data_IF_629206912524
#
_entry.id   IF_629206912524
#
_cell.length_a   1.000
_cell.length_b   1.000
_cell.length_c   1.000
_cell.angle_alpha   90.00
_cell.angle_beta   90.00
_cell.angle_gamma   90.00
#
_symmetry.space_group_name_H-M   'P 1'
#
loop_
_entity.id
_entity.type
_entity.pdbx_description
1 polymer ?
#
# COMPACT_ATOMS: atom_id res chain seq x y z
N UNK A 1 -13.46 4.30 -29.82
CA UNK A 1 -13.05 5.26 -28.70
C UNK A 1 -11.82 5.43 -28.21
N UNK A 2 -11.17 6.68 -27.97
CA UNK A 2 -10.24 6.75 -27.30
C UNK A 2 -10.24 6.37 -25.54
N UNK A 3 -9.71 5.63 -25.31
CA UNK A 3 -9.65 5.19 -23.49
C UNK A 3 -9.68 6.39 -22.84
N UNK A 4 -10.73 5.99 -21.88
CA UNK A 4 -10.97 7.16 -20.53
C UNK A 4 -9.58 7.76 -19.91
N UNK A 5 -9.71 9.07 -19.75
CA UNK A 5 -8.49 9.66 -18.88
C UNK A 5 -8.31 8.69 -17.29
N UNK A 6 -7.06 8.56 -16.63
CA UNK A 6 -7.56 8.04 -15.15
C UNK A 6 -8.17 9.37 -14.44
N UNK A 7 -9.15 9.40 -13.09
CA UNK A 7 -9.38 10.29 -12.23
C UNK A 7 -8.57 11.53 -11.91
N UNK A 8 -7.62 10.51 -11.60
CA UNK A 8 -6.73 11.85 -11.08
C UNK A 8 -6.01 12.60 -12.04
N UNK A 9 -5.94 12.71 -13.37
CA UNK A 9 -5.67 13.13 -14.53
C UNK A 9 -7.10 14.28 -14.42
N UNK A 10 -8.14 13.94 -14.97
CA UNK A 10 -9.31 14.02 -14.94
C UNK A 10 -9.33 15.09 -14.06
N UNK A 11 -9.29 15.45 -12.75
CA UNK A 11 -9.49 16.28 -11.41
C UNK A 11 -8.49 17.25 -11.91
N UNK A 12 -7.15 17.14 -12.17
CA UNK A 12 -6.23 18.26 -12.88
C UNK A 12 -6.46 19.16 -13.81
N UNK A 13 -7.53 18.46 -14.97
CA UNK A 13 -7.58 19.18 -16.01
C UNK A 13 -8.91 20.63 -15.63
N UNK A 14 -9.89 19.70 -14.67
CA UNK A 14 -11.04 20.49 -14.16
C UNK A 14 -10.62 21.89 -13.12
N UNK A 15 -9.41 21.15 -12.19
CA UNK A 15 -8.85 22.66 -11.89
C UNK A 15 -7.98 23.45 -12.66
N UNK A 16 -7.23 22.89 -13.61
CA UNK A 16 -6.75 23.63 -14.63
C UNK A 16 -8.00 25.02 -15.52
N UNK A 17 -8.94 24.22 -15.71
CA UNK A 17 -10.13 25.02 -16.44
C UNK A 17 -10.38 25.92 -15.45
N UNK A 18 -10.66 25.37 -14.09
CA UNK A 18 -11.34 26.60 -12.95
C UNK A 18 -10.54 27.73 -12.65
N UNK A 19 -8.95 27.58 -12.80
CA UNK A 19 -8.13 28.36 -13.00
C UNK A 19 -7.90 29.78 -13.94
N UNK A 20 -8.32 28.69 -14.77
CA UNK A 20 -8.18 29.66 -16.24
C UNK A 20 -9.24 30.57 -16.39
N UNK A 21 -10.70 30.08 -15.88
CA UNK A 21 -11.79 30.65 -16.11
C UNK A 21 -11.82 31.80 -15.03
N UNK A 22 -11.23 31.81 -14.08
CA UNK A 22 -10.84 32.93 -13.01
C UNK A 22 -9.97 33.81 -13.39
N UNK A 23 -8.99 33.53 -13.72
CA UNK A 23 -7.86 34.22 -15.12
C UNK A 23 -8.50 35.06 -16.09
N UNK A 24 -9.91 34.56 -16.88
CA UNK A 24 -10.66 35.07 -18.07
C UNK A 24 -11.15 36.16 -16.98
N UNK A 25 -12.01 36.17 -16.11
CA UNK A 25 -13.01 37.01 -15.44
C UNK A 25 -12.13 38.20 -15.00
N UNK A 26 -11.22 37.59 -14.13
CA UNK A 26 -10.12 39.14 -13.57
C UNK A 26 -9.43 39.77 -15.01
N UNK A 27 -9.63 39.37 -15.89
CA UNK A 27 -9.24 39.93 -16.98
C UNK A 27 -8.00 40.26 -17.87
N UNK A 28 -6.81 38.94 -17.01
CA UNK A 28 -6.01 38.78 -16.99
C UNK A 28 -5.30 37.65 -16.16
N UNK A 29 -4.25 37.06 -15.78
CA UNK A 29 -3.28 36.48 -15.09
C UNK A 29 -3.57 36.84 -13.47
N UNK A 30 -3.72 36.06 -13.14
CA UNK A 30 -3.97 36.02 -11.37
C UNK A 30 -2.91 36.34 -10.81
N UNK A 31 -1.73 35.92 -11.44
CA UNK A 31 -0.22 35.70 -10.80
C UNK A 31 0.58 36.54 -12.06
N UNK A 32 1.15 37.39 -12.11
CA UNK A 32 2.41 37.74 -13.11
C UNK A 32 2.61 36.63 -13.76
N UNK A 33 2.90 36.69 -14.98
CA UNK A 33 3.50 36.09 -15.88
C UNK A 33 4.71 34.87 -15.50
N UNK A 34 6.01 35.76 -15.23
CA UNK A 34 7.00 35.86 -14.74
C UNK A 34 6.88 34.15 -13.70
N UNK A 35 5.99 34.53 -12.42
CA UNK A 35 5.76 33.51 -11.70
C UNK A 35 5.34 32.37 -12.05
N UNK A 36 5.92 31.50 -13.39
CA UNK A 36 5.73 30.07 -13.34
C UNK A 36 5.04 28.90 -12.50
N UNK A 37 5.71 29.24 -11.43
CA UNK A 37 5.84 28.27 -10.49
C UNK A 37 4.89 28.23 -9.30
N UNK A 38 4.86 29.62 -8.99
CA UNK A 38 3.42 29.83 -8.28
C UNK A 38 2.03 30.07 -9.02
N UNK A 39 1.81 30.10 -10.33
CA UNK A 39 0.84 29.68 -11.08
C UNK A 39 0.46 28.50 -11.09
N UNK A 40 1.40 27.63 -11.35
CA UNK A 40 1.49 26.05 -11.47
C UNK A 40 0.97 25.75 -9.99
N UNK A 41 1.49 26.06 -8.68
CA UNK A 41 0.89 25.81 -7.62
C UNK A 41 -0.49 25.88 -6.78
N UNK A 42 -0.83 26.76 -7.75
CA UNK A 42 -2.16 27.83 -7.37
C UNK A 42 -3.48 26.76 -8.06
N UNK A 43 -2.93 26.86 -9.46
CA UNK A 43 -3.70 25.57 -10.45
C UNK A 43 -4.11 24.76 -10.04
N UNK A 44 -3.18 24.33 -9.58
CA UNK A 44 -2.98 22.73 -9.35
C UNK A 44 -3.40 22.15 -7.97
N UNK A 45 -3.52 23.02 -7.07
CA UNK A 45 -3.67 22.53 -5.77
C UNK A 45 -2.21 21.81 -5.31
N UNK A 46 -0.96 21.73 -5.85
CA UNK A 46 0.27 20.91 -5.24
C UNK A 46 0.95 22.40 -4.53
N UNK A 47 1.79 21.34 -3.78
CA UNK A 47 2.78 22.24 -2.50
C UNK A 47 3.99 23.02 -3.78
N UNK A 48 4.32 23.79 -3.57
CA UNK A 48 5.67 24.85 -3.68
C UNK A 48 6.71 24.00 -4.07
N UNK A 49 7.42 23.30 -3.05
CA UNK A 49 8.12 22.03 -3.30
C UNK A 49 8.11 21.10 -4.20
N UNK A 50 7.29 20.71 -4.25
CA UNK A 50 6.29 19.61 -5.26
C UNK A 50 6.67 20.01 -7.12
N UNK A 51 6.27 21.56 -6.67
CA UNK A 51 6.38 22.03 -8.77
C UNK A 51 7.88 22.27 -8.62
N UNK A 52 8.79 22.47 -7.82
CA UNK A 52 9.86 22.92 -7.90
C UNK A 52 11.01 21.65 -7.98
N UNK A 53 10.64 20.20 -7.31
CA UNK A 53 10.95 19.37 -7.23
C UNK A 53 10.78 18.50 -9.03
N UNK A 54 9.63 18.92 -9.69
CA UNK A 54 9.24 17.96 -10.94
C UNK A 54 10.18 18.99 -11.71
N UNK A 55 9.99 20.58 -11.62
CA UNK A 55 10.66 21.47 -12.29
C UNK A 55 12.03 21.00 -12.96
N UNK A 56 12.74 20.90 -11.75
CA UNK A 56 14.15 20.70 -11.40
C UNK A 56 14.53 18.83 -12.35
N UNK A 57 13.64 17.86 -12.08
CA UNK A 57 14.00 16.69 -12.62
C UNK A 57 13.57 17.16 -14.20
N UNK A 58 12.64 17.90 -14.68
CA UNK A 58 12.52 17.82 -15.89
C UNK A 58 13.60 18.60 -16.59
N UNK A 59 14.03 19.79 -15.74
CA UNK A 59 15.88 20.52 -16.60
C UNK A 59 16.73 19.71 -16.91
N UNK A 60 16.77 18.68 -15.63
CA UNK A 60 18.02 18.31 -15.53
C UNK A 60 17.81 16.61 -16.60
N UNK A 61 16.59 16.14 -17.30
CA UNK A 61 16.15 14.95 -18.09
C UNK A 61 15.68 13.93 -17.80
N UNK A 62 15.68 14.22 -16.14
CA UNK A 62 15.40 12.67 -15.33
C UNK A 62 13.95 12.56 -15.72
N UNK A 63 13.65 11.10 -15.96
CA UNK A 63 12.39 10.65 -15.89
C UNK A 63 11.20 10.84 -14.68
N UNK A 64 10.38 11.08 -14.82
CA UNK A 64 9.28 11.55 -13.62
C UNK A 64 8.75 9.81 -13.40
N UNK A 65 9.46 9.77 -12.32
CA UNK A 65 8.90 8.06 -11.89
C UNK A 65 7.58 8.23 -10.87
N UNK A 66 7.32 7.31 -11.20
CA UNK A 66 5.93 7.05 -10.17
C UNK A 66 6.26 6.73 -8.81
N UNK A 67 5.50 7.08 -7.60
CA UNK A 67 5.83 7.01 -6.59
C UNK A 67 5.91 4.82 -6.21
N UNK A 68 6.12 4.48 -7.11
CA UNK A 68 6.21 3.05 -6.40
C UNK A 68 7.23 2.65 -6.02
N UNK A 69 7.10 2.07 -4.19
CA UNK A 69 7.81 1.65 -3.94
C UNK A 69 7.68 0.13 -4.78
N UNK A 70 8.56 -0.23 -5.43
CA UNK A 70 8.84 -1.64 -5.70
C UNK A 70 9.05 -2.40 -4.19
N UNK A 71 8.16 -2.86 -3.69
CA UNK A 71 8.32 -4.14 -2.40
C UNK A 71 9.01 -5.19 -2.96
N UNK A 72 10.31 -5.56 -2.47
CA UNK A 72 10.86 -7.17 -2.44
C UNK A 72 9.80 -8.46 -2.45
N UNK A 73 9.09 -9.09 -3.33
CA UNK A 73 8.43 -10.06 -3.15
C UNK A 73 9.18 -10.59 -2.23
N UNK A 74 9.45 -11.03 -0.84
CA UNK A 74 10.07 -12.69 -0.96
C UNK A 74 9.36 -13.75 -1.49
N UNK A 75 10.42 -14.39 -2.01
CA UNK A 75 10.25 -15.42 -2.51
C UNK A 75 9.74 -16.46 -1.84
N UNK A 76 8.65 -17.36 -2.20
CA UNK A 76 8.40 -18.58 -1.05
C UNK A 76 9.98 -19.34 -1.57
N UNK A 77 9.84 -19.65 0.33
CA UNK A 77 10.80 -20.48 0.52
C UNK A 77 10.55 -22.23 0.03
N UNK A 78 10.92 -22.42 -0.55
CA UNK A 78 10.02 -23.95 -1.10
C UNK A 78 11.05 -25.04 -0.53
N UNK A 79 12.26 -24.92 -0.18
CA UNK A 79 13.15 -25.67 0.30
C UNK A 79 13.47 -25.45 1.77
N UNK A 80 12.85 -26.71 2.18
CA UNK A 80 12.74 -26.69 3.91
C UNK A 80 13.61 -28.38 4.51
N UNK A 81 14.39 -28.04 4.13
CA UNK A 81 15.65 -28.89 4.31
C UNK A 81 16.32 -29.44 5.79
N UNK A 82 15.51 -28.27 6.89
CA UNK A 82 15.81 -28.85 7.92
C UNK A 82 14.41 -28.14 9.20
N UNK A 83 13.40 -28.20 8.50
CA UNK A 83 12.10 -28.50 9.58
C UNK A 83 11.80 -29.78 9.56
N UNK A 84 11.91 -29.80 11.06
CA UNK A 84 11.39 -31.19 11.88
C UNK A 84 10.30 -31.48 11.56
N UNK A 85 9.90 -32.66 10.47
CA UNK A 85 8.27 -32.25 10.14
C UNK A 85 7.95 -33.83 11.48
N UNK A 86 8.85 -34.28 11.89
CA UNK A 86 8.47 -35.03 13.34
C UNK A 86 8.03 -34.35 14.32
N UNK A 87 9.11 -33.22 14.56
CA UNK A 87 8.10 -32.43 15.90
C UNK A 87 6.72 -31.43 15.73
N UNK A 88 6.50 -31.05 14.28
CA UNK A 88 4.99 -30.56 13.70
C UNK A 88 4.23 -31.49 13.64
N UNK A 89 4.53 -32.73 13.66
CA UNK A 89 3.62 -33.71 13.26
C UNK A 89 3.02 -34.50 14.83
N UNK A 90 4.09 -34.46 15.81
CA UNK A 90 3.87 -34.50 17.17
C UNK A 90 3.34 -33.54 18.11
N UNK A 91 3.41 -31.94 17.49
CA UNK A 91 2.79 -30.51 18.58
C UNK A 91 1.41 -31.01 17.92
N UNK A 92 1.03 -31.33 16.68
CA UNK A 92 -0.32 -30.91 15.91
C UNK A 92 -1.24 -32.29 16.80
N UNK A 93 -0.25 -33.36 16.54
CA UNK A 93 -1.05 -35.08 17.44
C UNK A 93 -0.89 -34.61 19.07
N UNK A 94 -0.87 -33.95 19.76
CA UNK A 94 -1.06 -33.46 20.93
C UNK A 94 -2.00 -32.42 21.33
N UNK A 95 -1.61 -31.67 19.99
CA UNK A 95 -3.55 -30.37 20.10
C UNK A 95 -4.41 -31.40 19.97
N UNK A 96 -4.30 -32.56 18.88
CA UNK A 96 -5.71 -33.31 19.11
C UNK A 96 -6.27 -34.12 19.80
N UNK A 97 -5.39 -34.79 20.52
CA UNK A 97 -5.21 -35.16 21.49
C UNK A 97 -6.28 -34.61 22.60
N UNK A 98 -5.39 -33.53 23.05
CA UNK A 98 -5.27 -32.83 24.16
C UNK A 98 -7.29 -31.88 24.24
N UNK A 99 -7.65 -32.19 22.79
CA UNK A 99 -9.08 -31.68 22.66
C UNK A 99 -9.71 -30.22 23.54
N UNK A 100 -9.18 -29.33 23.27
CA UNK A 100 -9.73 -27.81 24.02
C UNK A 100 -8.99 -26.66 23.31
N UNK A 101 -9.27 -26.19 21.82
CA UNK A 101 -9.07 -24.85 21.53
C UNK A 101 -10.40 -24.58 21.97
N UNK A 102 -10.71 -23.82 23.28
CA UNK A 102 -11.75 -23.00 23.72
C UNK A 102 -11.19 -22.19 24.90
N UNK A 103 -11.04 -20.88 24.37
CA UNK A 103 -11.01 -19.93 25.66
C UNK A 103 -11.72 -18.98 25.19
N UNK A 104 -12.47 -18.39 25.37
CA UNK A 104 -12.96 -16.87 24.49
C UNK A 104 -12.59 -16.08 26.28
N UNK A 105 -11.57 -14.75 25.47
CA UNK A 105 -10.99 -14.05 26.16
C UNK A 105 -10.70 -13.04 25.49
N UNK A 106 -11.11 -11.47 25.56
CA UNK A 106 -10.89 -10.37 24.71
C UNK A 106 -9.53 -10.29 24.72
N UNK A 107 -8.18 -10.78 24.81
CA UNK A 107 -7.31 -9.94 24.66
C UNK A 107 -6.03 -11.28 23.87
N UNK A 108 -6.71 -11.81 23.53
CA UNK A 108 -5.79 -13.32 22.90
C UNK A 108 -6.13 -12.90 21.05
N UNK A 109 -4.98 -12.89 19.86
CA UNK A 109 -5.07 -13.26 18.91
C UNK A 109 -4.35 -14.37 18.51
N UNK A 110 -5.71 -15.52 18.02
CA UNK A 110 -4.62 -16.77 17.46
C UNK A 110 -4.53 -16.71 15.84
N UNK A 111 -3.42 -17.01 15.74
CA UNK A 111 -2.72 -17.47 13.96
C UNK A 111 -3.47 -18.98 13.96
N UNK A 112 -4.19 -18.88 12.72
CA UNK A 112 -4.62 -20.05 11.96
C UNK A 112 -3.74 -20.64 10.66
N UNK A 113 -2.85 -21.28 11.05
CA UNK A 113 -2.02 -21.64 10.10
C UNK A 113 -2.39 -23.16 9.92
N UNK A 114 -3.12 -22.94 8.08
CA UNK A 114 -3.82 -24.28 7.43
C UNK A 114 -2.96 -25.06 6.36
N UNK A 115 -2.90 -25.85 6.21
CA UNK A 115 -1.60 -26.55 5.25
C UNK A 115 -2.78 -26.65 3.81
N UNK A 116 -1.95 -26.16 3.08
CA UNK A 116 -2.89 -25.86 1.55
C UNK A 116 -1.79 -26.28 0.71
N UNK A 117 -2.02 -27.34 -0.46
CA UNK A 117 -1.56 -27.12 -1.62
C UNK A 117 -2.01 -26.61 -3.18
N UNK A 118 -1.45 -26.88 -4.07
CA UNK A 118 -2.12 -26.18 -5.39
C UNK A 118 -3.72 -26.41 -5.94
N UNK A 119 -4.34 -27.16 -4.61
CA UNK A 119 -5.74 -27.68 -5.36
C UNK A 119 -6.59 -27.36 -3.74
N UNK A 120 -5.75 -26.65 -2.79
CA UNK A 120 -6.60 -26.12 -1.78
C UNK A 120 -6.12 -26.56 -0.81
N UNK A 121 -7.29 -26.40 0.73
CA UNK A 121 -6.71 -26.53 1.65
C UNK A 121 -6.79 -28.31 2.26
N UNK A 122 -5.59 -28.71 2.74
CA UNK A 122 -6.09 -30.10 3.31
C UNK A 122 -6.65 -30.13 4.97
N UNK A 123 -8.12 -30.79 5.27
CA UNK A 123 -9.03 -30.84 5.60
C UNK A 123 -8.59 -31.25 7.36
N UNK A 124 -8.35 -30.96 8.25
CA UNK A 124 -7.70 -31.36 9.21
C UNK A 124 -6.29 -31.02 9.56
N UNK A 125 -5.50 -30.14 8.87
CA UNK A 125 -4.36 -29.61 8.80
C UNK A 125 -4.04 -27.88 9.33
N UNK A 126 -4.85 -27.64 10.07
CA UNK A 126 -4.84 -26.52 10.80
C UNK A 126 -4.22 -26.41 12.22
N UNK A 127 -3.04 -25.41 12.08
CA UNK A 127 -2.29 -25.34 13.41
C UNK A 127 -2.78 -23.67 14.29
N UNK A 128 -3.07 -24.12 15.28
CA UNK A 128 -3.47 -22.47 15.87
C UNK A 128 -2.11 -22.21 16.71
N UNK A 129 -2.04 -20.81 16.54
CA UNK A 129 -0.85 -20.22 17.09
C UNK A 129 -1.58 -18.95 18.45
N UNK A 130 -1.40 -19.31 19.30
CA UNK A 130 -1.91 -18.30 20.33
C UNK A 130 -0.18 -17.09 20.79
N UNK A 131 -1.15 -15.71 20.13
CA UNK A 131 -0.15 -14.88 20.54
C UNK A 131 -0.68 -13.74 21.65
N UNK A 132 -0.16 -13.84 22.71
CA UNK A 132 -0.32 -12.28 23.84
C UNK A 132 0.11 -11.55 23.42
N UNK A 133 -0.71 -10.29 23.22
CA UNK A 133 -0.43 -9.16 23.16
C UNK A 133 -0.19 -8.33 24.73
N UNK A 134 1.44 -7.55 24.50
CA UNK A 134 2.01 -7.25 25.39
C UNK A 134 1.45 -5.83 25.18
N UNK A 135 0.63 -5.05 25.98
CA UNK A 135 0.11 -3.64 26.05
C UNK A 135 1.84 -2.78 26.25
N UNK A 136 2.02 -1.94 24.93
CA UNK A 136 2.80 -0.84 25.50
C UNK A 136 1.94 0.44 26.00
N UNK A 137 2.07 -0.13 27.42
CA UNK A 137 2.05 1.00 28.33
C UNK A 137 2.86 2.70 27.77
N UNK A 138 1.74 3.83 27.07
CA UNK A 138 2.35 4.99 27.19
C UNK A 138 3.23 5.66 28.06
#
# INVERSE_FOLDING_TARGET
>A
MPKPLDIQSQKQIASLINYFERERENGGPLLPIKCVRERVADALHVSMGTVTKISQKVKNNITLDSPKKKRPHLKRVTNQDNLDIGSIRNTIFELYEKRKPTIKTDEQRYIILHAGNKNGFIPGAELLLEISLKKHTL
#
